data_IF_451308260384
#
_entry.id   IF_451308260384
#
_cell.length_a   1.000
_cell.length_b   1.000
_cell.length_c   1.000
_cell.angle_alpha   90.00
_cell.angle_beta   90.00
_cell.angle_gamma   90.00
#
_symmetry.space_group_name_H-M   'P 1'
#
loop_
_entity.id
_entity.type
_entity.pdbx_description
1 polymer ?
#
# COMPACT_ATOMS: atom_id res chain seq x y z
N UNK A 1 -12.04 1.68 -1.98
CA UNK A 1 -12.16 2.74 -3.34
C UNK A 1 -10.75 3.20 -2.64
N UNK A 2 -9.93 3.07 -4.05
CA UNK A 2 -8.86 3.55 -4.07
C UNK A 2 -9.14 4.80 -4.76
N UNK A 3 -8.43 5.99 -4.41
CA UNK A 3 -8.35 7.47 -5.00
C UNK A 3 -7.13 7.44 -5.81
N UNK A 4 -7.19 8.10 -7.44
CA UNK A 4 -5.71 8.29 -8.26
C UNK A 4 -4.63 8.64 -7.36
N UNK A 5 -3.26 8.52 -7.52
CA UNK A 5 -2.05 9.22 -6.90
C UNK A 5 -2.58 10.73 -6.98
N UNK A 6 -2.47 10.87 -8.56
CA UNK A 6 -3.03 12.22 -9.01
C UNK A 6 -4.08 13.21 -7.88
N UNK A 7 -5.03 12.68 -8.01
CA UNK A 7 -6.31 13.16 -7.42
C UNK A 7 -5.30 13.68 -6.35
N UNK A 8 -5.09 13.10 -5.29
CA UNK A 8 -3.90 13.30 -3.93
C UNK A 8 -3.30 13.90 -3.69
N UNK A 9 -2.43 13.99 -5.13
CA UNK A 9 -1.48 14.87 -5.34
C UNK A 9 -1.99 16.69 -5.48
N UNK A 10 -2.83 16.73 -6.50
CA UNK A 10 -3.73 17.89 -6.80
C UNK A 10 -4.19 18.33 -5.48
N UNK A 11 -5.20 17.60 -4.46
CA UNK A 11 -5.45 17.56 -3.39
C UNK A 11 -4.50 18.41 -2.18
N UNK A 12 -3.47 17.63 -2.21
CA UNK A 12 -2.57 18.41 -1.69
C UNK A 12 -1.80 19.33 -1.82
N UNK A 13 -1.36 19.59 -3.31
CA UNK A 13 -1.11 21.33 -3.77
C UNK A 13 -2.01 22.19 -3.22
N UNK A 14 -3.41 21.69 -3.51
CA UNK A 14 -4.44 22.49 -3.32
C UNK A 14 -4.68 23.05 -2.26
N UNK A 15 -4.37 22.55 -0.86
CA UNK A 15 -4.86 22.38 0.66
C UNK A 15 -3.02 22.76 1.32
N UNK A 16 -2.89 24.09 1.40
CA UNK A 16 -2.30 25.08 1.97
C UNK A 16 -1.99 24.29 3.65
N UNK A 17 -1.18 23.48 4.15
CA UNK A 17 -1.16 22.94 5.69
C UNK A 17 -1.17 24.12 6.17
N UNK A 18 -0.40 25.07 6.28
CA UNK A 18 -0.51 26.25 7.41
C UNK A 18 -1.37 26.87 7.66
N UNK A 19 -2.22 26.83 6.89
CA UNK A 19 -3.89 27.32 6.68
C UNK A 19 -4.67 26.19 7.47
N UNK A 20 -4.33 25.13 7.38
CA UNK A 20 -4.89 23.85 7.85
C UNK A 20 -5.12 23.64 9.15
N UNK A 21 -3.80 23.55 9.38
CA UNK A 21 -2.81 23.08 10.87
C UNK A 21 -3.06 24.51 12.02
N UNK A 22 -3.43 25.80 10.89
CA UNK A 22 -3.35 26.82 11.97
C UNK A 22 -5.17 27.26 12.43
N UNK A 23 -6.16 26.69 12.03
CA UNK A 23 -6.55 26.29 12.96
C UNK A 23 -6.59 25.80 13.81
N UNK A 24 -5.69 24.91 14.13
CA UNK A 24 -5.85 24.35 15.76
C UNK A 24 -4.62 24.52 16.50
N UNK A 25 -3.42 25.20 16.06
CA UNK A 25 -2.23 25.21 16.35
C UNK A 25 -1.86 27.09 15.94
N UNK A 26 -1.36 27.19 16.85
CA UNK A 26 -0.63 28.94 17.07
C UNK A 26 0.91 28.52 16.09
N UNK A 27 0.38 28.99 14.76
CA UNK A 27 1.81 28.68 13.82
C UNK A 27 2.25 30.21 14.37
N UNK A 28 4.07 30.20 14.56
CA UNK A 28 4.92 31.32 14.13
C UNK A 28 5.47 31.17 12.95
N UNK A 29 5.59 31.81 12.14
CA UNK A 29 6.62 32.37 11.00
C UNK A 29 7.74 32.43 11.09
N UNK A 30 8.84 31.47 10.53
CA UNK A 30 9.81 31.28 11.01
C UNK A 30 10.61 31.03 9.50
N UNK A 31 10.77 32.18 8.50
CA UNK A 31 11.86 31.78 7.36
C UNK A 31 10.29 32.12 6.39
N UNK A 32 10.77 30.75 5.58
CA UNK A 32 10.02 30.11 4.27
C UNK A 32 9.09 29.10 5.29
N UNK A 33 9.58 28.61 6.06
CA UNK A 33 8.29 27.42 7.46
C UNK A 33 7.57 28.23 8.30
N UNK A 34 6.73 27.45 9.14
CA UNK A 34 6.21 28.05 10.02
C UNK A 34 6.78 27.00 11.33
N UNK A 35 6.71 27.20 12.77
CA UNK A 35 6.40 26.50 13.52
C UNK A 35 5.96 26.81 14.76
N UNK A 36 6.00 25.67 15.50
CA UNK A 36 5.06 25.72 17.20
C UNK A 36 5.57 24.87 17.75
N UNK A 37 4.79 24.83 19.02
CA UNK A 37 4.73 23.71 20.21
C UNK A 37 3.59 22.68 19.43
N UNK A 38 4.32 21.43 19.56
CA UNK A 38 3.57 20.26 18.95
C UNK A 38 2.45 20.00 19.38
N UNK A 39 1.44 19.72 18.90
CA UNK A 39 0.16 19.48 19.11
C UNK A 39 -0.26 17.67 19.63
N UNK A 40 0.83 16.64 18.92
CA UNK A 40 0.56 15.45 19.45
C UNK A 40 1.68 15.16 21.07
N UNK A 41 2.53 15.75 21.65
CA UNK A 41 3.10 15.51 22.31
C UNK A 41 3.35 17.19 23.09
N UNK A 42 3.53 16.87 24.76
CA UNK A 42 3.84 18.34 25.64
C UNK A 42 5.07 18.74 25.53
N UNK A 43 5.34 20.09 25.22
CA UNK A 43 6.83 20.49 25.17
C UNK A 43 6.69 22.19 25.57
N UNK A 44 7.45 22.87 25.90
CA UNK A 44 7.68 24.42 26.17
C UNK A 44 8.38 24.99 25.23
N UNK A 45 9.55 24.51 24.12
CA UNK A 45 10.13 25.16 22.93
C UNK A 45 9.26 24.65 21.98
N UNK A 46 9.04 25.44 20.51
CA UNK A 46 9.03 24.89 19.72
C UNK A 46 9.48 24.18 18.86
N UNK A 47 9.22 22.46 18.61
CA UNK A 47 10.07 21.84 17.59
C UNK A 47 8.65 21.47 16.42
N UNK A 48 7.82 21.49 16.17
CA UNK A 48 7.05 21.19 15.39
C UNK A 48 7.16 22.18 13.96
N UNK A 49 7.21 21.92 12.82
CA UNK A 49 7.77 22.59 11.57
C UNK A 49 6.42 22.14 10.98
N UNK A 50 5.91 23.28 9.73
CA UNK A 50 4.84 23.00 8.78
C UNK A 50 5.71 23.64 7.87
N UNK A 51 5.67 22.87 6.14
CA UNK A 51 6.16 23.62 5.13
C UNK A 51 5.13 23.54 4.18
N UNK A 52 4.71 24.86 3.48
CA UNK A 52 3.54 24.06 2.75
C UNK A 52 3.96 24.17 1.29
N UNK A 53 5.68 24.45 0.95
CA UNK A 53 5.83 24.75 -0.47
C UNK A 53 6.25 22.72 -0.60
N UNK A 54 6.37 21.78 0.22
CA UNK A 54 6.55 20.78 0.34
C UNK A 54 5.34 19.95 1.00
N UNK A 55 4.19 21.21 1.09
CA UNK A 55 2.85 20.18 1.94
C UNK A 55 3.06 19.00 2.59
N UNK A 56 4.50 19.09 4.11
CA UNK A 56 4.47 18.50 4.90
C UNK A 56 4.98 19.13 6.06
N UNK A 57 4.57 18.61 7.63
CA UNK A 57 4.63 18.82 8.44
C UNK A 57 5.57 17.85 9.47
N UNK A 58 6.64 18.55 10.23
CA UNK A 58 7.35 17.38 10.73
C UNK A 58 7.47 17.60 12.07
N UNK A 59 7.75 17.13 13.53
CA UNK A 59 7.89 17.37 15.20
C UNK A 59 9.41 16.98 15.21
N UNK A 60 10.23 17.47 15.27
CA UNK A 60 11.81 17.37 15.66
C UNK A 60 11.92 16.52 16.98
N UNK A 61 10.71 17.09 17.65
CA UNK A 61 10.63 16.25 19.59
C UNK A 61 9.97 14.96 19.21
N UNK A 62 9.07 14.65 18.91
CA UNK A 62 8.39 13.53 18.82
C UNK A 62 8.53 12.62 17.77
N UNK A 63 8.89 13.30 16.38
CA UNK A 63 8.89 12.15 15.02
C UNK A 63 7.42 12.50 14.09
N UNK A 64 6.30 12.57 15.07
CA UNK A 64 5.05 13.04 14.00
C UNK A 64 5.62 13.55 12.92
N UNK A 65 4.73 13.25 11.79
CA UNK A 65 5.10 14.08 10.91
C UNK A 65 3.87 13.63 9.62
N UNK A 66 4.05 14.30 8.84
CA UNK A 66 2.64 13.73 7.34
C UNK A 66 2.07 15.42 6.78
N UNK A 67 1.28 14.85 6.06
CA UNK A 67 0.38 15.62 4.75
C UNK A 67 -0.37 16.36 5.09
N UNK A 68 -1.47 16.81 4.69
CA UNK A 68 -3.05 17.46 4.78
C UNK A 68 -3.61 16.54 5.51
N UNK A 69 -3.80 15.41 4.44
CA UNK A 69 -4.68 14.01 4.77
C UNK A 69 -4.03 13.87 6.44
N UNK A 70 -2.88 13.21 6.31
CA UNK A 70 -2.64 12.32 7.88
C UNK A 70 -2.62 13.48 8.67
N UNK A 71 -2.54 14.67 8.79
CA UNK A 71 -3.15 15.98 9.38
C UNK A 71 -4.67 15.94 9.90
N UNK A 72 -5.50 15.66 9.25
CA UNK A 72 -6.49 15.39 9.32
C UNK A 72 -7.03 13.70 10.28
N UNK A 73 -6.25 12.60 9.88
CA UNK A 73 -6.67 11.46 10.29
C UNK A 73 -5.92 11.72 11.81
N UNK A 74 -4.93 11.94 12.28
CA UNK A 74 -3.74 11.79 13.09
C UNK A 74 -4.77 12.77 14.19
N UNK A 75 -4.49 13.84 13.47
CA UNK A 75 -5.27 14.98 14.94
C UNK A 75 -6.70 15.13 14.81
N UNK A 76 -7.13 15.46 13.88
CA UNK A 76 -9.01 15.01 13.90
C UNK A 76 -9.77 13.55 14.18
N UNK A 77 -9.02 12.69 13.96
CA UNK A 77 -9.57 11.28 14.01
C UNK A 77 -10.56 10.73 12.81
N UNK A 78 -10.42 11.43 11.75
CA UNK A 78 -10.88 11.36 10.71
C UNK A 78 -10.56 10.27 10.17
N UNK A 79 -11.44 9.40 9.34
CA UNK A 79 -11.25 7.79 8.47
C UNK A 79 -10.95 8.78 7.13
N UNK A 80 -9.83 8.17 6.66
CA UNK A 80 -9.48 8.64 5.35
C UNK A 80 -10.11 9.21 4.65
N UNK A 81 -11.43 8.38 4.07
CA UNK A 81 -12.18 9.20 2.92
C UNK A 81 -12.65 10.31 3.19
N UNK A 82 -13.11 10.49 4.73
CA UNK A 82 -13.92 11.55 5.16
C UNK A 82 -13.02 13.11 5.31
N UNK A 83 -11.69 12.46 5.77
CA UNK A 83 -10.67 13.60 5.39
C UNK A 83 -10.42 13.91 4.28
N UNK A 84 -10.08 13.10 3.30
CA UNK A 84 -10.33 13.66 2.00
C UNK A 84 -11.29 14.55 0.94
N UNK A 85 -12.51 13.98 1.83
CA UNK A 85 -13.83 14.59 1.24
C UNK A 85 -14.00 16.09 1.69
N UNK A 86 -13.73 16.21 3.08
CA UNK A 86 -13.73 17.10 3.74
C UNK A 86 -12.42 18.51 3.04
N UNK A 87 -11.42 17.82 3.18
CA UNK A 87 -10.35 18.82 1.75
C UNK A 87 -10.65 18.86 1.03
N UNK A 88 -11.32 17.98 0.13
CA UNK A 88 -11.85 18.25 -1.23
C UNK A 88 -12.77 19.49 -1.51
N UNK A 89 -13.93 19.08 -0.54
CA UNK A 89 -15.15 20.31 -0.16
C UNK A 89 -13.97 21.79 -0.13
N UNK A 90 -13.29 21.97 1.07
CA UNK A 90 -12.23 23.47 1.15
C UNK A 90 -11.39 23.69 -0.16
N UNK A 91 -11.09 22.80 -0.69
CA UNK A 91 -10.27 23.04 -1.91
C UNK A 91 -10.76 23.03 -3.22
N UNK A 92 -12.43 22.89 -3.53
CA UNK A 92 -13.08 23.07 -4.23
C UNK A 92 -12.90 22.24 -5.67
N UNK A 93 -12.73 20.88 -5.25
CA UNK A 93 -12.29 19.67 -5.79
C UNK A 93 -13.84 18.72 -5.54
N UNK A 94 -14.39 17.77 -6.51
CA UNK A 94 -14.94 17.01 -6.57
C UNK A 94 -14.44 15.63 -6.32
N UNK A 95 -14.55 15.17 -5.07
CA UNK A 95 -14.20 13.67 -5.28
C UNK A 95 -14.47 12.68 -6.21
N UNK A 96 -13.69 12.29 -6.72
CA UNK A 96 -13.99 10.99 -7.93
C UNK A 96 -15.18 9.82 -7.19
N UNK A 97 -16.37 9.84 -8.21
CA UNK A 97 -17.06 8.71 -7.53
C UNK A 97 -16.03 7.59 -8.24
N UNK A 98 -16.03 6.21 -7.05
CA UNK A 98 -15.66 5.58 -7.13
C UNK A 98 -15.32 4.58 -8.48
N UNK A 99 -14.42 4.54 -9.59
CA UNK A 99 -14.75 3.66 -10.98
C UNK A 99 -14.76 3.08 -10.50
N UNK A 100 -15.62 2.00 -10.96
CA UNK A 100 -16.41 0.45 -11.43
C UNK A 100 -15.40 -0.30 -11.47
N UNK A 101 -15.04 -0.08 -12.88
CA UNK A 101 -13.81 -0.63 -14.02
C UNK A 101 -12.78 -0.69 -12.83
N UNK A 102 -12.02 -0.23 -12.18
CA UNK A 102 -10.91 -0.07 -11.29
C UNK A 102 -11.51 -1.21 -10.08
N UNK A 103 -12.34 -1.04 -9.77
CA UNK A 103 -12.58 -2.05 -8.65
C UNK A 103 -12.58 -3.51 -9.32
N UNK A 104 -13.47 -3.56 -10.65
CA UNK A 104 -13.60 -4.85 -11.28
C UNK A 104 -11.91 -5.20 -11.58
N UNK A 105 -10.91 -4.42 -12.08
CA UNK A 105 -9.70 -4.78 -12.25
C UNK A 105 -8.89 -5.22 -10.61
N UNK A 106 -9.34 -4.87 -9.68
CA UNK A 106 -8.71 -4.45 -8.82
C UNK A 106 -9.09 -6.41 -8.13
N UNK A 107 -10.46 -6.90 -8.30
CA UNK A 107 -11.09 -7.70 -8.02
C UNK A 107 -10.33 -9.12 -8.64
N UNK A 108 -10.55 -8.79 -10.32
CA UNK A 108 -9.89 -9.63 -11.06
C UNK A 108 -8.58 -9.95 -10.82
N UNK A 109 -7.13 -8.81 -10.20
CA UNK A 109 -6.12 -8.48 -10.26
C UNK A 109 -5.66 -9.55 -9.29
N UNK A 110 -6.54 -9.54 -7.84
CA UNK A 110 -6.26 -10.28 -6.53
C UNK A 110 -6.85 -11.75 -6.94
N UNK A 111 -7.71 -12.04 -7.82
CA UNK A 111 -8.22 -13.43 -8.30
C UNK A 111 -7.08 -14.20 -9.00
N UNK A 112 -6.03 -13.62 -10.07
CA UNK A 112 -5.23 -13.72 -10.69
C UNK A 112 -3.80 -14.08 -9.76
N UNK A 113 -3.48 -13.35 -8.39
CA UNK A 113 -2.60 -13.63 -7.70
C UNK A 113 -2.53 -15.16 -6.97
N UNK A 114 -4.34 -14.99 -6.66
CA UNK A 114 -4.51 -16.53 -5.48
C UNK A 114 -4.14 -17.74 -6.43
N UNK A 115 -4.56 -17.56 -8.21
CA UNK A 115 -4.75 -18.64 -8.85
C UNK A 115 -3.11 -18.78 -9.25
N UNK A 116 -1.72 -17.74 -9.18
CA UNK A 116 -0.59 -17.82 -8.95
C UNK A 116 -0.32 -18.55 -8.04
N UNK A 117 -0.47 -18.18 -6.97
CA UNK A 117 -0.31 -19.25 -5.95
C UNK A 117 -0.36 -20.19 -5.51
N UNK A 118 -1.86 -20.55 -5.93
CA UNK A 118 -2.26 -22.18 -6.45
C UNK A 118 -1.47 -22.68 -7.21
N UNK A 119 -1.50 -22.14 -8.23
CA UNK A 119 -0.44 -23.00 -9.54
C UNK A 119 1.30 -23.45 -8.56
N UNK A 120 1.22 -22.80 -8.14
CA UNK A 120 2.67 -22.31 -7.26
C UNK A 120 3.09 -23.37 -6.21
N UNK A 121 1.99 -23.42 -5.16
CA UNK A 121 1.71 -24.81 -4.91
C UNK A 121 1.84 -25.78 -5.71
N UNK A 122 0.68 -25.92 -6.87
CA UNK A 122 0.61 -27.39 -7.01
C UNK A 122 2.10 -27.65 -7.38
N UNK A 123 2.77 -27.42 -8.18
CA UNK A 123 4.15 -27.56 -8.94
C UNK A 123 5.01 -27.72 -7.79
N UNK A 124 5.43 -27.30 -6.45
CA UNK A 124 5.86 -27.45 -5.69
C UNK A 124 5.40 -28.88 -4.69
N UNK A 125 3.76 -29.34 -4.85
CA UNK A 125 3.07 -30.64 -4.56
C UNK A 125 4.04 -31.83 -5.18
N UNK A 126 3.60 -31.26 -6.91
CA UNK A 126 4.38 -32.76 -7.77
C UNK A 126 6.04 -32.97 -7.49
N UNK A 127 6.40 -32.07 -7.32
CA UNK A 127 7.83 -32.33 -6.93
C UNK A 127 7.89 -33.32 -6.35
N UNK A 128 6.83 -33.07 -4.69
CA UNK A 128 7.22 -33.92 -3.60
C UNK A 128 6.61 -35.49 -3.82
N UNK A 129 5.20 -35.39 -4.76
CA UNK A 129 5.02 -36.22 -5.05
C UNK A 129 6.19 -37.66 -5.85
N UNK A 130 5.43 -38.68 -6.54
CA UNK A 130 6.05 -39.66 -6.99
C UNK A 130 6.74 -39.23 -8.43
N UNK A 131 6.38 -38.63 -9.26
CA UNK A 131 6.62 -38.40 -10.47
C UNK A 131 7.31 -37.18 -10.70
N UNK A 132 7.76 -36.78 -9.08
CA UNK A 132 8.71 -35.77 -9.28
C UNK A 132 10.37 -36.23 -8.72
N UNK A 133 10.18 -37.68 -8.39
CA UNK A 133 11.12 -38.25 -7.90
C UNK A 133 12.58 -37.99 -8.70
N UNK A 134 12.68 -38.23 -10.11
CA UNK A 134 13.56 -38.16 -11.09
C UNK A 134 14.48 -36.16 -10.81
N UNK A 135 13.44 -35.45 -11.04
CA UNK A 135 13.89 -34.02 -10.75
C UNK A 135 14.24 -33.80 -9.17
N UNK A 136 13.81 -34.57 -8.08
CA UNK A 136 14.05 -34.05 -6.63
C UNK A 136 15.76 -35.16 -6.73
N UNK A 137 15.98 -35.87 -7.51
CA UNK A 137 17.33 -36.75 -7.48
C UNK A 137 18.51 -35.13 -8.41
N UNK A 138 18.04 -34.90 -9.50
CA UNK A 138 18.53 -34.00 -10.20
C UNK A 138 19.08 -32.69 -9.28
N UNK A 139 17.81 -32.17 -8.35
CA UNK A 139 18.42 -31.44 -7.83
C UNK A 139 19.24 -31.73 -6.56
N UNK A 140 19.65 -32.57 -6.18
CA UNK A 140 19.84 -33.28 -5.16
C UNK A 140 21.46 -33.19 -5.47
N UNK A 141 21.70 -34.18 -6.38
CA UNK A 141 23.02 -33.73 -7.42
C UNK A 141 24.01 -32.49 -7.74
N UNK A 142 22.83 -31.77 -8.13
CA UNK A 142 23.08 -30.16 -8.04
C UNK A 142 23.54 -29.39 -6.63
N UNK A 143 23.71 -29.95 -5.46
CA UNK A 143 23.49 -29.60 -3.97
C UNK A 143 22.60 -28.56 -3.80
N UNK A 144 21.07 -28.62 -4.37
CA UNK A 144 20.00 -28.17 -3.66
C UNK A 144 19.37 -29.05 -2.95
N UNK A 145 19.55 -28.98 -1.57
CA UNK A 145 18.85 -28.70 -0.29
C UNK A 145 17.41 -29.08 -0.28
N UNK A 146 16.23 -29.73 0.18
CA UNK A 146 14.60 -29.89 0.24
C UNK A 146 15.21 -28.17 1.13
N UNK A 147 15.64 -28.11 2.26
CA UNK A 147 15.57 -26.55 2.50
C UNK A 147 15.84 -25.37 1.35
N UNK A 148 16.53 -25.51 0.72
CA UNK A 148 16.50 -24.65 -0.73
C UNK A 148 15.40 -24.50 -1.29
N UNK A 149 14.82 -26.06 -1.68
CA UNK A 149 13.80 -25.78 -2.15
C UNK A 149 12.62 -24.94 -2.29
N UNK A 150 11.87 -25.52 -0.57
CA UNK A 150 11.15 -25.14 -0.05
C UNK A 150 11.21 -23.12 -0.19
N UNK A 151 12.09 -22.90 0.40
CA UNK A 151 12.76 -21.98 0.54
C UNK A 151 12.82 -20.74 -0.32
N UNK A 152 12.97 -21.02 -1.88
CA UNK A 152 12.79 -20.52 -3.16
C UNK A 152 11.53 -21.21 -3.70
N UNK A 153 10.51 -21.77 -3.21
CA UNK A 153 9.58 -22.55 -4.66
C UNK A 153 9.73 -22.95 -5.21
N UNK A 154 10.45 -23.91 -5.54
CA UNK A 154 11.02 -24.98 -6.50
C UNK A 154 9.83 -25.93 -6.61
N UNK A 155 9.39 -26.19 -7.57
CA UNK A 155 8.37 -27.33 -8.06
C UNK A 155 9.25 -27.79 -9.56
N UNK A 156 7.94 -28.44 -9.38
CA UNK A 156 7.99 -29.62 -10.82
C UNK A 156 6.77 -29.74 -11.61
N UNK A 157 7.36 -29.23 -13.09
CA UNK A 157 5.63 -29.84 -14.05
C UNK A 157 6.01 -30.88 -14.76
N UNK A 158 4.93 -31.44 -14.49
CA UNK A 158 5.01 -33.02 -15.05
C UNK A 158 4.44 -32.96 -16.35
N UNK A 159 4.86 -33.92 -17.48
CA UNK A 159 4.39 -33.95 -19.07
C UNK A 159 2.74 -34.25 -18.82
N UNK A 160 2.29 -33.70 -18.47
CA UNK A 160 0.51 -33.76 -18.39
C UNK A 160 0.15 -32.54 -19.35
N UNK A 161 -0.78 -33.09 -20.12
CA UNK A 161 -1.64 -32.34 -20.33
C UNK A 161 -3.01 -31.80 -19.30
N UNK A 162 -2.93 -30.76 -19.21
CA UNK A 162 -4.46 -30.44 -18.56
C UNK A 162 -4.91 -30.77 -16.67
N UNK A 163 -3.76 -31.05 -16.04
CA UNK A 163 -3.60 -31.56 -14.69
C UNK A 163 -3.65 -30.44 -13.94
N UNK A 164 -2.81 -29.39 -14.32
CA UNK A 164 -2.54 -27.91 -13.92
C UNK A 164 -3.68 -26.83 -14.21
N UNK A 165 -4.52 -27.08 -14.79
CA UNK A 165 -6.13 -26.71 -15.71
C UNK A 165 -7.28 -27.32 -14.66
N UNK A 166 -7.07 -28.12 -14.30
CA UNK A 166 -7.89 -29.06 -13.37
C UNK A 166 -7.66 -28.41 -11.93
N UNK A 167 -6.34 -28.83 -11.72
CA UNK A 167 -5.74 -28.32 -9.88
C UNK A 167 -6.31 -26.65 -9.87
N UNK A 168 -6.78 -26.09 -10.91
CA UNK A 168 -6.72 -24.42 -11.02
C UNK A 168 -8.37 -24.15 -11.16
N UNK A 169 -9.29 -25.23 -11.43
CA UNK A 169 -10.51 -25.44 -12.35
C UNK A 169 -11.33 -24.11 -11.17
N UNK A 170 -11.18 -24.48 -9.76
CA UNK A 170 -11.89 -23.26 -8.63
C UNK A 170 -11.63 -21.48 -9.51
N UNK A 171 -10.75 -21.14 -9.89
CA UNK A 171 -10.29 -20.00 -10.64
C UNK A 171 -11.06 -19.63 -11.91
N UNK A 172 -11.51 -20.30 -12.22
CA UNK A 172 -12.20 -19.77 -13.76
C UNK A 172 -11.77 -20.54 -14.87
N UNK A 173 -12.15 -20.32 -16.18
CA UNK A 173 -11.08 -20.02 -17.52
C UNK A 173 -10.69 -18.67 -17.34
N UNK A 174 -10.75 -18.00 -17.11
CA UNK A 174 -10.72 -16.39 -17.30
C UNK A 174 -9.48 -16.34 -16.82
N UNK A 175 -8.86 -16.68 -16.14
CA UNK A 175 -7.90 -16.44 -15.43
C UNK A 175 -6.62 -16.91 -15.60
#
# INVERSE_FOLDING_TARGET
MSLSPQFLDELRARTPLSTLVGKSVKLQKAGREFRACCPFHNEKSPSFYVNDEKGFYHCFGCGAHGDAIRWMTDQRGLAFMDAVKELAAGAGMEVPAADPRARARQEQSLGLIEAMAAAAHWFEEQLAGIEGAHARDYLARRGISEIQRKAFGIGFAPDSRGKLKAALSQFGNDV
#
